data_IF_445459744536
#
_entry.id   IF_445459744536
#
_cell.length_a   1.000
_cell.length_b   1.000
_cell.length_c   1.000
_cell.angle_alpha   90.00
_cell.angle_beta   90.00
_cell.angle_gamma   90.00
#
_symmetry.space_group_name_H-M   'P 1'
#
loop_
_entity.id
_entity.type
_entity.pdbx_description
1 polymer ?
#
# COMPACT_ATOMS: atom_id res chain seq x y z
N UNK A 1 -15.40 -0.12 16.61
CA UNK A 1 -14.66 -0.86 15.30
C UNK A 1 -14.61 -1.93 14.71
N UNK A 2 -15.42 -2.61 13.82
CA UNK A 2 -15.26 -3.64 13.05
C UNK A 2 -13.91 -4.06 12.66
N UNK A 3 -13.38 -4.32 13.54
CA UNK A 3 -12.00 -4.75 13.03
C UNK A 3 -11.89 -5.72 11.87
N UNK A 4 -13.07 -6.90 11.65
CA UNK A 4 -13.20 -7.02 10.40
C UNK A 4 -13.25 -6.37 8.82
N UNK A 5 -13.99 -5.51 8.93
CA UNK A 5 -14.29 -4.23 8.05
C UNK A 5 -12.80 -3.58 7.77
N UNK A 6 -11.89 -3.25 8.83
CA UNK A 6 -10.57 -2.38 8.77
C UNK A 6 -10.16 -3.61 7.90
N UNK A 7 -9.83 -5.04 8.25
CA UNK A 7 -8.97 -5.69 7.40
C UNK A 7 -9.35 -5.81 6.52
N UNK A 8 -11.02 -6.13 5.96
CA UNK A 8 -11.02 -6.08 4.26
C UNK A 8 -10.71 -4.81 3.74
N UNK A 9 -10.83 -3.79 4.00
CA UNK A 9 -9.89 -2.30 4.06
C UNK A 9 -8.70 -2.41 3.19
N UNK A 10 -8.03 -3.27 4.06
CA UNK A 10 -6.63 -3.28 4.03
C UNK A 10 -6.08 -4.11 3.06
N UNK A 11 -6.89 -5.58 3.22
CA UNK A 11 -7.08 -6.36 1.67
C UNK A 11 -7.67 -5.72 0.22
N UNK A 12 -8.81 -5.26 0.49
CA UNK A 12 -9.21 -4.68 -0.85
C UNK A 12 -8.23 -3.75 -1.58
N UNK A 13 -7.20 -2.16 -0.64
CA UNK A 13 -6.87 -1.67 -0.69
C UNK A 13 -4.91 -2.36 -1.26
N UNK A 14 -4.94 -3.13 -0.74
CA UNK A 14 -3.32 -3.68 -1.53
C UNK A 14 -3.60 -4.91 -2.86
N UNK A 15 -4.68 -5.33 -2.84
CA UNK A 15 -5.12 -5.78 -4.26
C UNK A 15 -5.41 -4.54 -5.33
N UNK A 16 -5.58 -3.40 -5.34
CA UNK A 16 -5.56 -2.53 -5.95
C UNK A 16 -4.36 -2.10 -6.35
N UNK A 17 -3.62 -1.92 -5.24
CA UNK A 17 -2.30 -1.48 -5.48
C UNK A 17 -1.59 -2.71 -6.09
N UNK A 18 -1.48 -3.92 -6.01
CA UNK A 18 -1.24 -5.07 -7.02
C UNK A 18 -1.94 -4.99 -8.24
N UNK A 19 -2.80 -4.31 -8.43
CA UNK A 19 -3.63 -4.40 -9.80
C UNK A 19 -3.25 -3.25 -10.92
N UNK A 20 -2.74 -2.03 -10.13
CA UNK A 20 -1.66 -0.74 -10.29
C UNK A 20 -0.33 -1.24 -10.62
N UNK A 21 -0.11 -1.38 -9.75
CA UNK A 21 1.64 -2.11 -9.99
C UNK A 21 1.82 -2.76 -11.58
N UNK A 22 1.39 -3.95 -11.40
CA UNK A 22 0.86 -4.89 -12.64
C UNK A 22 0.82 -4.14 -13.69
N UNK A 23 -0.36 -3.57 -13.75
CA UNK A 23 -0.44 -2.63 -14.77
C UNK A 23 0.46 -1.63 -15.41
N UNK A 24 1.21 -0.87 -14.66
CA UNK A 24 2.35 -0.02 -14.78
C UNK A 24 3.49 -1.03 -15.32
N UNK A 25 3.77 -2.19 -14.41
CA UNK A 25 5.10 -3.30 -15.36
C UNK A 25 4.44 -3.65 -16.59
N UNK A 26 3.38 -3.74 -16.88
CA UNK A 26 3.08 -4.60 -18.17
C UNK A 26 2.86 -2.96 -19.59
N UNK A 27 2.79 -1.88 -18.86
CA UNK A 27 2.70 -1.27 -20.45
C UNK A 27 3.57 -0.45 -20.55
N UNK A 28 4.44 -0.22 -19.42
CA UNK A 28 5.82 0.13 -19.70
C UNK A 28 6.75 0.20 -18.74
N UNK A 29 6.75 -0.49 -17.41
CA UNK A 29 7.49 -0.38 -16.52
C UNK A 29 8.00 0.37 -15.71
N UNK A 30 8.87 0.73 -15.22
CA UNK A 30 9.32 1.34 -14.45
C UNK A 30 10.85 2.19 -15.17
N UNK A 31 11.12 2.28 -16.12
CA UNK A 31 12.16 2.59 -17.00
C UNK A 31 12.18 4.35 -16.56
N UNK A 32 11.84 5.32 -16.58
CA UNK A 32 11.40 6.41 -16.34
C UNK A 32 11.90 6.74 -14.85
N UNK A 33 11.85 5.61 -13.77
CA UNK A 33 12.68 5.46 -12.53
C UNK A 33 13.89 5.27 -12.30
N UNK A 34 14.35 5.89 -10.68
CA UNK A 34 15.50 5.84 -10.48
C UNK A 34 15.68 3.89 -10.06
N UNK A 35 16.71 3.30 -10.61
CA UNK A 35 16.60 1.82 -10.33
C UNK A 35 16.30 1.34 -9.03
N UNK A 36 16.53 2.01 -8.19
CA UNK A 36 16.29 1.81 -6.93
C UNK A 36 14.73 1.86 -6.82
N UNK A 37 14.36 2.72 -6.98
CA UNK A 37 12.49 2.99 -7.18
C UNK A 37 11.85 2.15 -8.56
N UNK A 38 12.57 2.02 -9.56
CA UNK A 38 12.30 0.88 -10.24
C UNK A 38 12.11 -0.87 -9.71
N UNK A 39 12.86 -1.23 -9.21
CA UNK A 39 12.93 -2.44 -8.38
C UNK A 39 11.63 -2.39 -7.66
N UNK A 40 11.40 -1.65 -6.53
CA UNK A 40 10.68 -1.16 -5.75
C UNK A 40 9.27 -1.46 -6.33
N UNK A 41 9.35 -0.75 -7.11
CA UNK A 41 8.09 -0.55 -7.71
C UNK A 41 7.26 -1.82 -7.92
N UNK A 42 8.46 -2.78 -8.71
CA UNK A 42 8.04 -3.80 -9.69
C UNK A 42 7.99 -4.95 -8.45
N UNK A 43 8.84 -4.84 -7.71
CA UNK A 43 8.37 -5.65 -6.14
C UNK A 43 7.24 -5.62 -5.13
N UNK A 44 6.32 -4.50 -5.74
CA UNK A 44 5.05 -4.37 -5.41
C UNK A 44 4.18 -5.28 -5.78
N UNK A 45 4.34 -5.64 -6.91
CA UNK A 45 3.44 -6.65 -7.43
C UNK A 45 3.68 -7.93 -6.74
N UNK A 46 4.79 -7.98 -5.49
CA UNK A 46 4.46 -9.91 -5.07
C UNK A 46 3.82 -8.94 -3.61
N UNK A 47 5.04 -7.52 -3.11
CA UNK A 47 4.64 -7.41 -1.95
C UNK A 47 3.28 -6.80 -0.80
N UNK A 48 2.34 -6.21 -2.54
CA UNK A 48 0.88 -6.45 -2.05
C UNK A 48 0.06 -7.32 -1.74
N UNK A 49 0.44 -8.13 -2.46
CA UNK A 49 -0.52 -9.48 -2.17
C UNK A 49 0.03 -10.60 -0.78
N UNK A 50 1.37 -10.86 -1.11
CA UNK A 50 1.72 -11.08 0.34
C UNK A 50 0.98 -10.37 1.53
N UNK A 51 0.92 -9.04 1.55
CA UNK A 51 0.78 -8.14 2.61
C UNK A 51 -0.86 -8.54 2.67
N UNK A 52 -1.79 -8.41 1.95
CA UNK A 52 -2.98 -8.53 1.44
C UNK A 52 -3.71 -9.82 2.42
N UNK A 53 -2.73 -10.84 1.78
CA UNK A 53 -3.17 -13.07 2.33
C UNK A 53 -2.63 -12.48 3.93
N UNK A 54 -1.52 -12.23 4.18
CA UNK A 54 -1.29 -12.29 5.81
C UNK A 54 -2.16 -11.38 6.38
N UNK A 55 -3.19 -10.32 5.96
CA UNK A 55 -3.94 -9.31 7.07
C UNK A 55 -4.95 -10.34 6.62
N UNK A 56 -5.76 -11.01 5.72
CA UNK A 56 -6.93 -12.06 5.41
C UNK A 56 -6.10 -13.40 6.49
N UNK A 57 -5.19 -13.67 6.52
CA UNK A 57 -5.15 -14.54 7.62
C UNK A 57 -5.15 -14.12 8.98
N UNK A 58 -4.86 -12.83 9.29
CA UNK A 58 -4.87 -12.56 10.61
C UNK A 58 -3.82 -12.66 11.31
N UNK A 59 -2.61 -12.58 10.86
CA UNK A 59 -1.03 -11.98 10.92
C UNK A 59 -0.59 -10.96 11.36
N UNK A 60 -0.06 -10.66 12.82
CA UNK A 60 0.24 -9.17 12.94
C UNK A 60 1.33 -9.00 12.31
N UNK A 61 1.96 -9.74 11.95
CA UNK A 61 3.20 -9.16 10.64
C UNK A 61 2.61 -8.73 9.91
N UNK A 62 1.81 -9.39 9.21
CA UNK A 62 0.79 -8.74 7.70
C UNK A 62 0.94 -7.25 8.04
N UNK A 63 -0.24 -6.86 9.44
CA UNK A 63 -0.31 -5.46 9.80
C UNK A 63 1.19 -4.78 9.64
N UNK A 64 2.20 -5.18 10.08
CA UNK A 64 3.25 -4.54 10.18
C UNK A 64 3.70 -4.09 8.99
N UNK A 65 3.52 -5.25 8.10
CA UNK A 65 4.53 -5.38 6.70
C UNK A 65 3.40 -4.51 5.60
N UNK A 66 2.02 -4.16 6.30
CA UNK A 66 1.16 -3.31 5.39
C UNK A 66 1.80 -1.60 5.59
N UNK A 67 1.80 -1.69 6.91
CA UNK A 67 2.54 -0.05 7.53
C UNK A 67 3.77 0.32 6.52
N UNK A 68 4.77 -0.72 6.42
CA UNK A 68 6.01 -0.76 5.99
C UNK A 68 5.57 -0.22 4.49
N UNK A 69 5.15 -1.06 3.66
CA UNK A 69 4.93 -1.41 2.65
C UNK A 69 3.99 0.04 2.17
N UNK A 70 2.82 0.75 2.71
CA UNK A 70 2.15 1.50 2.06
C UNK A 70 3.11 3.51 2.29
N UNK A 71 3.68 2.85 3.52
CA UNK A 71 4.69 4.81 3.60
C UNK A 71 5.88 4.06 2.77
N UNK A 72 6.47 3.66 2.35
CA UNK A 72 7.68 2.97 1.26
C UNK A 72 6.85 3.42 0.27
N UNK A 73 5.86 3.36 -0.24
CA UNK A 73 5.08 3.29 -1.59
C UNK A 73 4.94 4.88 -1.59
N UNK A 74 4.04 5.61 -0.58
CA UNK A 74 3.51 7.10 -0.46
C UNK A 74 4.92 7.88 -0.54
N UNK A 75 6.17 7.61 -0.29
CA UNK A 75 7.02 8.40 -0.11
C UNK A 75 7.49 8.29 -1.48
N UNK A 76 7.85 7.11 -2.23
CA UNK A 76 8.49 6.87 -3.37
C UNK A 76 7.45 7.82 -4.26
N UNK A 77 6.35 7.28 -4.10
CA UNK A 77 5.42 8.44 -4.96
C UNK A 77 5.62 9.75 -5.13
N UNK A 78 6.00 10.04 -3.86
CA UNK A 78 5.42 11.87 -3.91
C UNK A 78 7.33 12.22 -3.92
N UNK A 79 8.60 11.19 -3.75
CA UNK A 79 9.60 11.45 -4.10
C UNK A 79 9.62 12.11 -5.52
N UNK A 80 9.50 11.42 -6.73
CA UNK A 80 9.21 10.59 -8.02
C UNK A 80 8.51 11.98 -8.80
N UNK A 81 7.06 12.48 -7.88
CA UNK A 81 6.08 13.27 -8.30
C UNK A 81 6.37 14.73 -7.80
N UNK A 82 7.32 14.86 -6.88
CA UNK A 82 7.92 16.27 -5.84
C UNK A 82 6.92 17.34 -6.87
N UNK A 83 7.50 18.02 -8.11
CA UNK A 83 7.09 18.90 -8.91
C UNK A 83 5.84 19.20 -9.38
N UNK A 84 4.90 17.69 -9.25
CA UNK A 84 3.56 17.82 -9.66
C UNK A 84 2.40 17.51 -8.57
N UNK A 85 3.15 17.52 -7.73
CA UNK A 85 2.32 16.82 -6.02
C UNK A 85 0.77 18.15 -6.57
N UNK A 86 1.00 19.43 -6.08
CA UNK A 86 0.28 20.19 -5.96
C UNK A 86 -1.30 19.93 -7.21
N UNK A 87 -1.24 19.58 -8.30
CA UNK A 87 -1.84 19.47 -9.75
C UNK A 87 -2.53 18.17 -9.05
N UNK A 88 -1.58 16.90 -8.66
CA UNK A 88 -1.32 15.31 -8.81
C UNK A 88 -2.81 15.00 -7.41
N UNK A 89 -2.73 15.78 -6.48
CA UNK A 89 -3.64 15.66 -5.42
C UNK A 89 -5.11 14.63 -5.81
N UNK A 90 -5.82 15.38 -6.37
CA UNK A 90 -6.77 15.72 -6.82
C UNK A 90 -7.16 14.40 -8.27
N UNK A 91 -5.92 13.78 -9.02
CA UNK A 91 -6.07 12.86 -9.73
C UNK A 91 -6.77 11.48 -9.07
N UNK A 92 -7.75 11.04 -9.70
CA UNK A 92 -8.62 9.76 -9.07
C UNK A 92 -7.45 8.58 -8.29
N UNK A 93 -6.20 8.10 -8.66
CA UNK A 93 -5.49 7.10 -8.48
C UNK A 93 -4.77 7.97 -7.19
N UNK A 94 -4.58 9.05 -6.81
CA UNK A 94 -3.78 9.77 -6.02
C UNK A 94 -4.30 10.02 -4.55
N UNK A 95 -5.91 10.35 -5.06
CA UNK A 95 -6.65 10.49 -4.26
C UNK A 95 -6.91 8.96 -3.08
N UNK A 96 -6.74 8.53 -4.33
CA UNK A 96 -7.33 6.78 -3.58
C UNK A 96 -6.05 6.17 -2.58
N UNK A 97 -4.52 6.12 -3.08
CA UNK A 97 -3.41 5.84 -2.37
C UNK A 97 -3.05 6.94 -1.46
N UNK A 98 -3.24 8.05 -1.28
CA UNK A 98 -3.52 8.90 -0.04
C UNK A 98 -4.43 8.87 0.95
N UNK A 99 -6.07 8.28 0.36
CA UNK A 99 -6.87 8.18 1.63
C UNK A 99 -6.65 6.31 2.08
N UNK A 100 -5.74 5.74 1.14
CA UNK A 100 -5.65 4.61 1.58
C UNK A 100 -4.61 4.27 2.52
N UNK A 101 -2.90 5.35 1.96
CA UNK A 101 -2.45 5.85 3.01
C UNK A 101 -2.74 6.40 4.64
N UNK A 102 -3.08 7.28 4.38
CA UNK A 102 -4.16 7.93 5.91
C UNK A 102 -5.00 6.62 6.80
N UNK A 103 -5.65 5.67 6.21
CA UNK A 103 -6.34 4.84 6.62
C UNK A 103 -5.59 4.02 7.42
N UNK A 104 -4.60 3.30 6.45
CA UNK A 104 -3.40 2.41 7.29
C UNK A 104 -2.75 2.86 8.49
N UNK A 105 -2.18 4.42 8.04
CA UNK A 105 -1.59 5.18 9.25
C UNK A 105 -2.46 5.14 10.46
N UNK A 106 -3.65 5.51 10.52
CA UNK A 106 -4.30 5.85 11.63
C UNK A 106 -4.63 3.99 12.17
N UNK A 107 -4.58 3.48 11.51
CA UNK A 107 -5.52 1.99 11.66
C UNK A 107 -3.98 0.57 12.13
N UNK A 108 -3.26 1.05 11.88
CA UNK A 108 -2.67 -0.03 11.99
C UNK A 108 -1.95 -0.44 13.39
N UNK A 109 -1.50 0.41 14.20
CA UNK A 109 -1.22 -0.31 15.23
C UNK A 109 -2.53 -0.49 16.29
N UNK A 110 -3.59 0.32 16.14
CA UNK A 110 -4.56 -0.61 16.98
C UNK A 110 -5.61 -2.06 16.41
N UNK A 111 -5.01 -2.03 14.87
CA UNK A 111 -5.62 -3.32 14.37
C UNK A 111 -4.49 -4.68 14.49
N UNK A 112 -2.63 -4.10 14.90
CA UNK A 112 -2.33 -4.82 15.16
C UNK A 112 -2.47 -5.52 16.79
N UNK A 113 -2.39 -4.53 17.57
CA UNK A 113 -2.64 -4.91 19.18
C UNK A 113 -4.14 -5.77 18.86
N UNK A 114 -5.20 -5.96 18.16
CA UNK A 114 -6.26 -6.48 18.47
C UNK A 114 -5.94 -8.06 18.35
N UNK A 115 -5.04 -7.90 16.80
CA UNK A 115 -4.93 -9.53 16.29
C UNK A 115 -3.59 -10.29 17.16
N UNK A 116 -2.92 -9.49 18.02
CA UNK A 116 -1.84 -9.91 19.11
C UNK A 116 -2.51 -10.43 20.12
N UNK A 117 -3.54 -10.09 20.41
CA UNK A 117 -4.72 -10.11 21.88
C UNK A 117 -5.22 -11.02 21.91
N UNK A 118 -6.01 -11.84 20.55
CA UNK A 118 -6.60 -12.66 20.25
C UNK A 118 -6.15 -14.08 20.03
N UNK A 119 -4.85 -14.03 20.06
CA UNK A 119 -4.22 -15.41 20.41
C UNK A 119 -3.87 -15.96 21.84
#
# INVERSE_FOLDING_TARGET
>A
MHWSIVRAGYVVGFLVGTTTHAIDLLVGGYSWAPPPLAVFFAALVVLDPLTAVLVALGHRHGVTLAFAVIVLDLVANWYVNWPRLPGALLHPTWLLLNVFSLFVLVTWLPLRRHIAGTR
#
